data_IF_054562692671
#
_entry.id   IF_054562692671
#
_cell.length_a   1.000
_cell.length_b   1.000
_cell.length_c   1.000
_cell.angle_alpha   90.00
_cell.angle_beta   90.00
_cell.angle_gamma   90.00
#
_symmetry.space_group_name_H-M   'P 1'
#
loop_
_entity.id
_entity.type
_entity.pdbx_description
1 polymer ?
#
# COMPACT_ATOMS: atom_id res chain seq x y z
N UNK A 1 -9.77 2.37 -18.94
CA UNK A 1 -8.83 1.41 -17.80
C UNK A 1 -9.37 0.42 -17.47
N UNK A 2 -8.93 -0.62 -17.05
CA UNK A 2 -9.52 -1.78 -16.73
C UNK A 2 -10.47 -1.54 -15.25
N UNK A 3 -10.95 -2.64 -14.47
CA UNK A 3 -11.37 -3.12 -13.42
C UNK A 3 -10.02 -3.22 -12.37
N UNK A 4 -9.28 -3.79 -13.15
CA UNK A 4 -8.28 -3.64 -12.33
C UNK A 4 -7.23 -2.33 -12.20
N UNK A 5 -7.33 -2.10 -13.20
CA UNK A 5 -6.15 -0.81 -13.12
C UNK A 5 -7.26 0.42 -12.36
N UNK A 6 -8.16 0.50 -12.40
CA UNK A 6 -9.03 1.31 -11.41
C UNK A 6 -9.22 1.01 -9.99
N UNK A 7 -8.75 -0.44 -9.29
CA UNK A 7 -8.89 -0.50 -8.00
C UNK A 7 -7.52 -0.64 -7.71
N UNK A 8 -5.72 -0.81 -8.68
CA UNK A 8 -4.85 -0.40 -8.37
C UNK A 8 -4.71 1.62 -7.87
N UNK A 9 -5.50 2.12 -9.09
CA UNK A 9 -5.88 3.42 -8.61
C UNK A 9 -6.25 3.94 -7.13
N UNK A 10 -7.17 3.57 -6.87
CA UNK A 10 -8.12 4.07 -6.11
C UNK A 10 -7.39 3.48 -4.69
N UNK A 11 -6.36 2.44 -4.90
CA UNK A 11 -6.27 2.07 -3.50
C UNK A 11 -4.99 2.78 -3.30
N UNK A 12 -3.96 3.08 -4.28
CA UNK A 12 -3.12 4.41 -4.18
C UNK A 12 -3.55 5.63 -3.93
N UNK A 13 -4.18 6.16 -4.47
CA UNK A 13 -5.22 7.21 -3.71
C UNK A 13 -5.18 7.11 -2.05
N UNK A 14 -6.10 5.85 -1.91
CA UNK A 14 -6.43 6.17 -0.66
C UNK A 14 -5.22 6.08 0.44
N UNK A 15 -4.07 5.67 0.10
CA UNK A 15 -3.03 5.55 0.89
C UNK A 15 -1.90 6.54 0.51
N UNK A 16 -2.06 7.41 -0.85
CA UNK A 16 -1.54 8.78 -0.67
C UNK A 16 -2.10 9.95 0.33
N UNK A 17 -3.45 9.53 0.93
CA UNK A 17 -3.94 10.55 2.10
C UNK A 17 -2.88 9.92 3.77
N UNK A 18 -2.08 8.84 3.42
CA UNK A 18 -1.08 8.74 4.83
C UNK A 18 -0.61 9.98 5.33
N UNK A 19 -0.49 10.69 6.69
CA UNK A 19 0.21 11.80 6.44
C UNK A 19 1.60 11.87 6.68
N UNK A 20 1.85 10.56 6.84
CA UNK A 20 3.34 10.02 7.34
C UNK A 20 4.13 10.14 6.16
N UNK A 21 5.24 10.56 6.14
CA UNK A 21 6.27 10.85 4.93
C UNK A 21 7.22 9.73 5.25
N UNK A 22 7.90 9.03 4.23
CA UNK A 22 9.32 8.43 4.06
C UNK A 22 9.68 9.19 2.73
N UNK A 23 11.21 9.33 2.59
CA UNK A 23 11.94 9.72 2.15
C UNK A 23 12.63 8.22 1.39
N UNK A 24 12.27 8.34 -0.09
CA UNK A 24 12.79 7.34 -1.10
C UNK A 24 13.19 8.21 -2.30
N UNK A 25 14.58 7.30 -2.23
CA UNK A 25 15.30 7.78 -3.37
C UNK A 25 16.03 9.63 -3.70
N UNK A 26 15.24 10.15 -2.59
CA UNK A 26 15.26 11.79 -2.55
C UNK A 26 13.77 12.55 -2.28
N UNK A 27 13.05 11.63 -2.83
CA UNK A 27 11.60 12.23 -2.69
C UNK A 27 10.87 11.72 -1.59
N UNK A 28 9.86 12.82 -1.21
CA UNK A 28 8.78 12.64 0.20
C UNK A 28 7.86 11.83 -0.47
N UNK A 29 7.24 10.65 -0.41
CA UNK A 29 6.29 9.85 -0.19
C UNK A 29 5.43 9.12 0.76
N UNK A 30 4.21 9.31 0.98
CA UNK A 30 3.14 8.80 2.15
C UNK A 30 3.62 7.69 2.01
N UNK A 31 4.13 7.24 3.45
CA UNK A 31 4.09 6.05 3.79
C UNK A 31 3.70 4.40 3.11
N UNK A 32 2.69 4.75 3.25
CA UNK A 32 1.67 3.45 2.93
C UNK A 32 1.52 3.14 1.28
N UNK A 33 1.65 4.58 0.47
CA UNK A 33 1.77 4.13 -0.56
C UNK A 33 2.79 4.01 -1.08
N UNK A 34 4.11 4.11 -0.30
CA UNK A 34 5.83 3.81 -0.35
C UNK A 34 5.75 1.91 -0.61
N UNK A 35 4.49 1.82 1.07
CA UNK A 35 4.85 0.23 1.34
C UNK A 35 3.94 -0.34 0.09
N UNK A 36 2.68 0.15 -0.32
CA UNK A 36 2.21 -0.91 -1.38
C UNK A 36 3.10 -1.02 -2.90
N UNK A 37 3.72 0.23 -3.24
CA UNK A 37 4.89 0.03 -4.02
C UNK A 37 5.86 -1.12 -4.14
N UNK A 38 6.55 -0.82 -3.17
CA UNK A 38 7.39 -1.75 -2.47
C UNK A 38 6.98 -3.41 -2.50
N UNK A 39 5.86 -3.58 -2.25
CA UNK A 39 4.99 -4.78 -2.04
C UNK A 39 4.83 -5.36 -3.23
N UNK A 40 4.67 -4.76 -4.50
CA UNK A 40 4.09 -4.95 -5.80
C UNK A 40 5.36 -5.23 -6.48
N UNK A 41 6.54 -4.62 -5.88
CA UNK A 41 7.65 -4.45 -6.76
C UNK A 41 8.37 -5.80 -6.49
N UNK A 42 7.81 -6.77 -5.18
CA UNK A 42 8.31 -7.85 -4.50
C UNK A 42 8.10 -8.73 -5.34
N UNK A 43 6.61 -8.82 -5.22
CA UNK A 43 5.45 -9.53 -6.11
C UNK A 43 5.99 -9.98 -7.78
N UNK A 44 6.38 -9.02 -8.09
CA UNK A 44 6.57 -9.21 -9.61
C UNK A 44 8.20 -9.78 -9.63
N UNK A 45 9.09 -9.54 -8.46
CA UNK A 45 10.31 -10.32 -8.95
C UNK A 45 9.73 -11.88 -7.83
N UNK A 46 9.11 -12.01 -7.53
CA UNK A 46 8.68 -13.66 -6.85
C UNK A 46 7.82 -14.71 -8.00
N UNK A 47 7.24 -13.87 -8.71
CA UNK A 47 5.85 -14.51 -9.63
C UNK A 47 5.48 -13.44 -10.08
N UNK A 48 5.99 -13.49 -11.46
CA UNK A 48 6.11 -12.39 -12.47
C UNK A 48 4.52 -12.16 -13.06
N UNK A 49 3.99 -13.87 -13.39
CA UNK A 49 2.90 -14.04 -13.81
C UNK A 49 1.48 -14.19 -12.98
N UNK A 50 1.72 -13.30 -11.74
CA UNK A 50 0.55 -13.33 -10.84
C UNK A 50 -0.49 -12.94 -11.06
N UNK A 51 -1.78 -13.61 -11.20
CA UNK A 51 -2.99 -13.09 -11.58
C UNK A 51 -3.48 -11.94 -10.72
N UNK A 52 -4.44 -11.22 -11.08
CA UNK A 52 -4.98 -10.11 -10.46
C UNK A 52 -5.33 -10.36 -9.41
N UNK A 53 -6.01 -10.99 -8.42
CA UNK A 53 -6.17 -10.95 -7.27
C UNK A 53 -5.34 -11.18 -6.49
N UNK A 54 -4.51 -11.70 -6.80
CA UNK A 54 -2.96 -11.61 -5.75
C UNK A 54 -2.27 -10.01 -5.74
N UNK A 55 -2.39 -9.73 -6.70
CA UNK A 55 -1.57 -8.36 -7.08
C UNK A 55 -2.53 -7.28 -6.46
N UNK A 56 -3.73 -7.13 -6.18
CA UNK A 56 -4.47 -6.98 -5.63
C UNK A 56 -4.06 -7.01 -4.04
N UNK A 57 -4.68 -7.84 -3.77
CA UNK A 57 -3.99 -8.87 -2.42
C UNK A 57 -2.51 -7.83 -1.93
N UNK A 58 -1.58 -7.93 -2.68
CA UNK A 58 -0.58 -6.91 -2.20
C UNK A 58 -0.36 -5.79 -2.58
N UNK A 59 -0.86 -5.07 -2.94
CA UNK A 59 -1.41 -3.96 -3.57
C UNK A 59 -1.83 -3.35 -2.08
N UNK A 60 -2.98 -3.76 -1.65
CA UNK A 60 -4.01 -3.19 -0.71
C UNK A 60 -3.09 -3.86 0.78
N UNK A 61 -2.95 -4.41 1.02
CA UNK A 61 -2.30 -5.31 2.23
C UNK A 61 -2.11 -4.31 3.36
N UNK A 62 -1.61 -2.94 3.24
CA UNK A 62 -1.82 -2.08 4.19
C UNK A 62 -3.00 -1.03 3.94
N UNK A 63 -3.81 -0.77 3.20
CA UNK A 63 -5.16 0.45 2.82
C UNK A 63 -5.28 1.12 3.72
N UNK A 64 -5.73 1.96 3.64
CA UNK A 64 -5.42 3.11 4.61
C UNK A 64 -5.12 2.37 6.18
N UNK A 65 -4.42 1.90 6.91
CA UNK A 65 -4.21 0.97 8.09
C UNK A 65 -3.27 2.41 8.57
N UNK A 66 -2.86 3.81 8.25
CA UNK A 66 -2.58 4.66 9.26
C UNK A 66 -3.66 5.56 9.82
N UNK A 67 -5.38 5.32 9.70
CA UNK A 67 -5.93 5.44 10.46
C UNK A 67 -6.66 5.19 11.88
N UNK A 68 -6.06 3.40 11.48
CA UNK A 68 -5.88 3.05 12.93
C UNK A 68 -5.08 3.53 14.02
N UNK A 69 -5.12 4.12 14.69
CA UNK A 69 -4.27 4.86 15.77
C UNK A 69 -3.77 3.41 17.06
N UNK A 70 -3.17 3.40 17.06
CA UNK A 70 -2.56 2.34 17.70
C UNK A 70 -2.53 2.87 19.56
N UNK A 71 -2.68 4.48 19.78
CA UNK A 71 -2.99 4.68 21.07
C UNK A 71 -4.39 4.42 21.43
N UNK A 72 -5.14 3.68 20.87
CA UNK A 72 -6.31 3.57 21.14
C UNK A 72 -6.37 2.12 21.86
N UNK A 73 -5.49 1.70 21.70
CA UNK A 73 -5.46 0.45 22.46
C UNK A 73 -4.97 0.36 24.02
N UNK A 74 -6.09 -0.28 25.15
CA UNK A 74 -5.54 -0.69 26.19
C UNK A 74 -4.34 -0.77 26.37
N UNK A 75 -3.60 -0.69 27.20
CA UNK A 75 -1.97 -0.50 28.00
C UNK A 75 -2.43 -2.73 28.54
N UNK A 76 -1.61 -3.14 27.88
CA UNK A 76 -1.87 -5.11 28.19
C UNK A 76 -1.86 -5.81 27.24
N UNK A 77 -1.86 -5.38 26.03
CA UNK A 77 -2.20 -6.35 24.86
C UNK A 77 -1.21 -6.38 23.90
#
# INVERSE_FOLDING_TARGET
MSLFDDAILLTDTANSADPRIENADGDAVPRELLYSQRMTAWLDRLEPEAGEALKLAVRAQHLRRWEIRRDTYPVGR
#
